data_IF_269071723147
#
_entry.id   IF_269071723147
#
_cell.length_a   1.000
_cell.length_b   1.000
_cell.length_c   1.000
_cell.angle_alpha   90.00
_cell.angle_beta   90.00
_cell.angle_gamma   90.00
#
_symmetry.space_group_name_H-M   'P 1'
#
loop_
_entity.id
_entity.type
_entity.pdbx_description
1 polymer ?
#
# COMPACT_ATOMS: atom_id res chain seq x y z
N UNK A 1 -67.86 51.54 14.21
CA UNK A 1 -67.92 51.93 15.33
C UNK A 1 -66.45 51.42 16.01
N UNK A 2 -65.83 52.32 16.21
CA UNK A 2 -64.69 52.33 16.90
C UNK A 2 -63.07 52.99 16.46
N UNK A 3 -63.41 53.86 16.83
CA UNK A 3 -62.26 55.12 15.91
C UNK A 3 -62.19 56.24 16.83
N UNK A 4 -62.78 55.81 18.00
CA UNK A 4 -62.76 57.70 19.08
C UNK A 4 -61.99 57.16 20.42
N UNK A 5 -61.71 56.18 20.15
CA UNK A 5 -60.53 56.04 21.61
C UNK A 5 -59.08 56.46 21.77
N UNK A 6 -58.45 56.49 20.65
CA UNK A 6 -56.88 56.60 20.18
C UNK A 6 -56.54 58.20 20.30
N UNK A 7 -57.27 59.33 20.54
CA UNK A 7 -57.10 61.00 20.68
C UNK A 7 -56.99 61.27 21.64
N UNK A 8 -57.47 60.72 22.83
CA UNK A 8 -56.85 61.46 24.56
C UNK A 8 -56.00 60.85 24.88
N UNK A 9 -55.29 59.51 24.83
CA UNK A 9 -54.03 59.36 25.15
C UNK A 9 -52.82 59.80 25.38
N UNK A 10 -53.12 60.28 23.70
CA UNK A 10 -51.53 61.22 23.31
C UNK A 10 -51.29 62.67 23.31
N UNK A 11 -52.55 63.29 24.26
CA UNK A 11 -52.06 64.09 24.51
C UNK A 11 -51.95 64.42 26.32
N UNK A 12 -51.85 63.26 27.06
CA UNK A 12 -51.30 63.49 28.23
C UNK A 12 -49.44 63.10 28.49
N UNK A 13 -48.93 62.33 27.43
CA UNK A 13 -47.79 61.80 27.43
C UNK A 13 -46.96 63.50 27.00
N UNK A 14 -47.76 64.30 26.46
CA UNK A 14 -46.64 65.64 25.73
C UNK A 14 -46.39 66.15 26.48
N UNK A 15 -46.86 65.95 27.83
CA UNK A 15 -46.68 67.32 28.87
C UNK A 15 -45.08 66.73 29.89
N UNK A 16 -45.31 65.60 29.85
CA UNK A 16 -44.16 64.87 31.40
C UNK A 16 -42.76 64.88 30.61
N UNK A 17 -42.96 65.26 28.92
CA UNK A 17 -41.47 65.07 28.78
C UNK A 17 -40.30 66.30 28.73
N UNK A 18 -41.62 67.47 28.80
CA UNK A 18 -40.42 68.53 29.05
C UNK A 18 -40.22 69.31 30.24
N UNK A 19 -40.69 68.59 31.34
CA UNK A 19 -39.71 69.01 32.67
C UNK A 19 -38.28 68.41 32.99
N UNK A 20 -37.68 66.76 32.31
CA UNK A 20 -37.57 66.42 32.27
C UNK A 20 -35.73 66.99 31.63
N UNK A 21 -36.14 68.19 30.76
CA UNK A 21 -34.96 67.89 29.68
C UNK A 21 -33.87 69.45 30.46
N UNK A 22 -34.25 70.40 31.71
CA UNK A 22 -33.88 71.26 32.10
C UNK A 22 -32.65 71.15 33.45
N UNK A 23 -32.26 69.79 33.60
CA UNK A 23 -31.58 69.22 34.75
C UNK A 23 -30.54 68.41 34.20
N UNK A 24 -29.55 68.83 32.83
CA UNK A 24 -28.52 68.44 32.39
C UNK A 24 -27.22 68.82 32.15
N UNK A 25 -26.98 70.31 32.67
CA UNK A 25 -26.24 71.04 32.37
C UNK A 25 -25.35 71.72 33.67
N UNK A 26 -24.74 70.24 34.11
CA UNK A 26 -24.03 71.01 35.21
C UNK A 26 -23.21 69.79 35.81
N UNK A 27 -21.98 69.19 35.11
CA UNK A 27 -21.07 68.71 35.51
C UNK A 27 -19.86 68.44 34.33
N UNK A 28 -19.08 69.13 35.22
CA UNK A 28 -17.31 69.31 34.57
C UNK A 28 -17.02 68.68 33.30
N UNK A 29 -15.77 69.36 33.05
CA UNK A 29 -14.75 68.70 32.34
C UNK A 29 -13.40 68.20 33.50
N UNK A 30 -13.72 66.81 33.46
CA UNK A 30 -12.31 66.15 34.20
C UNK A 30 -11.50 65.93 33.07
N UNK A 31 -10.26 66.05 32.80
CA UNK A 31 -9.40 65.69 32.19
C UNK A 31 -9.13 64.00 31.67
N UNK A 32 -9.44 64.15 30.42
CA UNK A 32 -9.52 62.42 30.04
C UNK A 32 -8.50 61.29 30.94
N UNK A 33 -9.44 60.25 32.10
CA UNK A 33 -8.99 59.54 31.60
C UNK A 33 -7.81 58.74 30.80
N UNK A 34 -6.95 58.33 30.42
CA UNK A 34 -5.78 58.20 30.00
C UNK A 34 -6.26 56.60 30.05
N UNK A 35 -6.25 55.87 28.90
CA UNK A 35 -6.55 54.55 28.67
C UNK A 35 -5.38 53.95 29.85
N UNK A 36 -5.59 53.53 30.55
CA UNK A 36 -4.69 52.52 31.11
C UNK A 36 -4.28 51.73 29.86
N UNK A 37 -3.15 51.75 29.58
CA UNK A 37 -2.40 50.38 28.59
C UNK A 37 -2.67 49.42 29.33
N UNK A 38 -3.80 48.40 28.96
CA UNK A 38 -3.59 47.09 30.06
C UNK A 38 -2.13 46.56 30.12
N UNK A 39 -1.61 46.15 30.64
CA UNK A 39 -0.31 45.26 31.14
C UNK A 39 0.39 44.36 29.27
N UNK A 40 1.30 44.87 28.70
CA UNK A 40 1.38 43.75 27.74
C UNK A 40 1.16 42.12 28.03
N UNK A 41 0.67 41.64 27.77
CA UNK A 41 1.08 39.97 27.76
C UNK A 41 2.12 39.71 27.40
N UNK A 42 2.78 38.71 28.58
CA UNK A 42 4.28 37.79 28.07
C UNK A 42 3.55 37.02 27.30
N UNK A 43 4.73 36.77 26.04
CA UNK A 43 4.23 35.74 25.15
C UNK A 43 5.78 35.57 24.68
N UNK A 44 5.81 33.91 24.74
CA UNK A 44 7.11 33.53 23.63
C UNK A 44 6.71 33.27 22.09
N UNK A 45 7.90 34.23 21.29
CA UNK A 45 7.49 34.23 20.20
C UNK A 45 8.76 33.65 19.03
N UNK A 46 8.62 33.21 18.15
CA UNK A 46 9.29 32.43 17.39
C UNK A 46 9.42 33.17 16.10
N UNK A 47 10.60 33.16 15.59
CA UNK A 47 10.70 33.41 14.16
C UNK A 47 10.18 32.78 12.60
N UNK A 48 9.79 32.83 11.43
CA UNK A 48 9.30 31.41 10.90
C UNK A 48 10.87 31.75 10.15
N UNK A 49 11.09 30.87 9.88
CA UNK A 49 12.91 30.09 9.17
C UNK A 49 11.99 29.09 8.23
N UNK A 50 12.75 29.11 6.96
CA UNK A 50 12.48 28.41 5.91
C UNK A 50 13.76 27.23 6.26
N UNK A 51 12.64 25.88 6.25
CA UNK A 51 13.82 24.73 6.98
C UNK A 51 13.56 23.46 5.57
N UNK A 52 14.66 23.00 5.31
CA UNK A 52 14.20 21.51 3.88
C UNK A 52 14.00 20.54 5.06
N UNK A 53 12.89 19.70 4.83
CA UNK A 53 12.38 18.80 5.64
C UNK A 53 12.40 17.69 4.61
N UNK A 54 12.69 16.42 5.32
CA UNK A 54 12.47 15.17 4.40
C UNK A 54 11.07 15.24 4.65
N UNK A 55 9.82 14.58 3.41
CA UNK A 55 8.73 14.23 2.81
C UNK A 55 8.68 12.96 2.86
N UNK A 56 7.93 12.13 4.17
CA UNK A 56 7.93 10.77 4.06
C UNK A 56 5.83 10.90 4.58
N UNK A 57 5.75 9.75 3.82
CA UNK A 57 4.01 9.58 3.75
C UNK A 57 3.75 7.58 4.24
N UNK A 58 2.82 7.79 5.97
CA UNK A 58 2.58 6.89 5.58
C UNK A 58 1.47 5.70 5.60
N UNK A 59 1.43 4.92 4.77
CA UNK A 59 0.24 3.98 4.36
C UNK A 59 0.05 2.89 5.18
N UNK A 60 -1.41 2.64 4.77
CA UNK A 60 -1.70 1.20 5.30
C UNK A 60 -1.55 -0.45 3.71
N UNK A 61 -0.52 -1.04 4.11
CA UNK A 61 -0.10 -1.82 3.68
C UNK A 61 -0.86 -3.28 4.09
N UNK A 62 -0.74 -4.31 3.05
CA UNK A 62 -1.00 -5.81 3.10
C UNK A 62 0.05 -6.88 2.93
N UNK A 63 0.85 -7.46 3.36
CA UNK A 63 1.98 -8.26 3.10
C UNK A 63 1.39 -9.56 2.02
N UNK A 64 2.09 -9.92 1.05
CA UNK A 64 1.73 -10.80 0.60
C UNK A 64 2.88 -11.74 -0.19
N UNK A 65 2.81 -13.20 -0.30
CA UNK A 65 3.70 -13.75 -0.77
C UNK A 65 4.24 -13.67 -2.15
N UNK A 66 5.50 -13.41 -2.27
CA UNK A 66 6.28 -13.36 -3.68
C UNK A 66 5.36 -13.98 -4.53
N UNK A 67 5.15 -15.43 -4.06
CA UNK A 67 4.90 -16.69 -5.53
C UNK A 67 4.17 -16.83 -4.57
N UNK A 68 2.59 -17.70 -4.86
CA UNK A 68 1.69 -18.72 -4.36
C UNK A 68 1.37 -19.06 -5.53
N UNK A 69 1.63 -20.56 -5.49
CA UNK A 69 1.11 -21.95 -6.26
C UNK A 69 0.48 -22.67 -5.64
N UNK A 70 -0.82 -22.92 -6.10
CA UNK A 70 -1.86 -23.80 -5.86
C UNK A 70 -0.97 -25.46 -6.59
N UNK A 71 -0.56 -26.29 -5.98
CA UNK A 71 0.19 -27.63 -6.40
C UNK A 71 -1.28 -28.57 -6.41
N UNK A 72 -1.29 -28.82 -8.15
CA UNK A 72 -2.91 -29.58 -8.01
C UNK A 72 -2.33 -30.71 -8.73
N UNK A 73 -3.29 -31.56 -8.96
CA UNK A 73 -3.02 -33.39 -9.75
C UNK A 73 -2.87 -33.18 -11.01
N UNK A 74 -2.05 -33.77 -11.70
CA UNK A 74 -2.50 -33.47 -13.28
C UNK A 74 -3.35 -35.09 -13.44
N UNK A 75 -3.32 -36.00 -12.58
CA UNK A 75 -3.62 -37.52 -12.45
C UNK A 75 -4.78 -37.56 -11.53
N UNK A 76 -5.33 -38.52 -12.11
CA UNK A 76 -6.41 -38.80 -10.91
C UNK A 76 -6.22 -40.71 -10.14
N UNK A 77 -6.48 -40.80 -9.03
CA UNK A 77 -6.07 -41.70 -8.30
C UNK A 77 -6.24 -41.86 -6.80
N UNK A 78 -5.99 -42.37 -6.09
CA UNK A 78 -6.01 -43.11 -4.33
C UNK A 78 -4.45 -42.05 -4.44
N UNK A 79 -5.16 -40.81 -3.47
CA UNK A 79 -3.74 -40.44 -2.65
C UNK A 79 -3.11 -41.38 -1.48
N UNK A 80 -2.13 -42.10 -1.78
CA UNK A 80 -1.61 -43.15 -0.97
C UNK A 80 -0.73 -42.39 0.33
N UNK A 81 0.09 -41.66 -0.08
CA UNK A 81 0.87 -41.08 1.01
C UNK A 81 1.82 -39.39 0.59
N UNK A 82 1.21 -38.73 2.03
CA UNK A 82 2.06 -37.16 1.90
C UNK A 82 3.48 -37.51 2.68
N UNK A 83 4.32 -36.66 1.68
CA UNK A 83 5.50 -37.23 1.81
C UNK A 83 6.84 -35.90 2.67
N UNK A 84 5.98 -34.52 2.88
CA UNK A 84 6.30 -33.18 3.37
C UNK A 84 5.35 -33.26 4.45
N UNK A 85 6.32 -32.31 5.56
CA UNK A 85 5.16 -31.99 6.85
C UNK A 85 4.84 -30.73 6.02
N UNK A 86 3.64 -30.34 6.84
CA UNK A 86 2.73 -29.22 6.82
C UNK A 86 3.23 -27.85 7.45
N UNK A 87 3.51 -26.82 7.20
CA UNK A 87 3.86 -25.35 7.59
C UNK A 87 5.65 -25.79 7.56
N UNK A 88 6.13 -26.34 6.82
CA UNK A 88 7.54 -26.68 6.73
C UNK A 88 8.03 -26.19 5.42
N UNK A 89 9.17 -25.55 5.46
CA UNK A 89 9.81 -25.26 4.31
C UNK A 89 10.02 -26.02 3.14
N UNK A 90 9.82 -26.00 1.99
CA UNK A 90 10.02 -27.20 0.63
C UNK A 90 10.92 -26.53 -0.17
N UNK A 91 11.56 -27.71 -1.01
CA UNK A 91 12.56 -26.93 -1.98
C UNK A 91 12.33 -27.79 -3.21
N UNK A 92 12.11 -27.45 -4.60
CA UNK A 92 11.63 -27.43 -5.86
C UNK A 92 11.96 -28.60 -6.20
N UNK A 93 11.24 -29.27 -7.08
CA UNK A 93 11.37 -30.77 -7.02
C UNK A 93 10.97 -31.67 -5.82
N UNK A 94 10.99 -31.28 -4.59
CA UNK A 94 10.58 -32.24 -3.39
C UNK A 94 9.92 -33.00 -4.01
N UNK A 95 9.48 -34.13 -3.71
CA UNK A 95 8.34 -35.46 -3.39
C UNK A 95 7.03 -34.49 -2.55
N UNK A 96 5.90 -34.44 -2.99
CA UNK A 96 5.18 -33.91 -1.70
C UNK A 96 3.81 -35.05 -1.26
N UNK A 97 3.34 -35.62 -2.79
CA UNK A 97 2.57 -36.76 -2.43
C UNK A 97 2.71 -37.74 -3.21
N UNK A 98 2.21 -38.69 -3.12
CA UNK A 98 2.29 -40.03 -3.70
C UNK A 98 1.28 -40.66 -4.09
N UNK A 99 0.59 -40.51 -5.68
CA UNK A 99 -0.48 -41.11 -5.95
C UNK A 99 -0.56 -42.75 -6.36
N UNK A 100 -1.55 -43.54 -5.99
CA UNK A 100 -1.43 -44.80 -6.73
C UNK A 100 -0.83 -44.86 -8.26
N UNK A 101 0.57 -45.28 -8.50
CA UNK A 101 1.27 -45.53 -9.80
C UNK A 101 1.29 -46.41 -10.32
N UNK A 102 0.40 -47.83 -9.83
CA UNK A 102 -0.23 -49.07 -10.32
C UNK A 102 -0.79 -49.74 -11.73
N UNK A 103 -1.88 -48.58 -11.45
CA UNK A 103 -2.58 -48.62 -13.28
C UNK A 103 -1.62 -47.39 -13.85
N UNK A 104 -1.12 -47.12 -13.82
CA UNK A 104 -0.04 -45.90 -14.51
C UNK A 104 1.01 -46.94 -14.95
N UNK A 105 1.49 -47.78 -14.67
CA UNK A 105 2.59 -48.78 -14.45
C UNK A 105 2.09 -50.06 -15.71
N UNK A 106 1.11 -50.63 -15.53
CA UNK A 106 0.34 -51.23 -16.45
C UNK A 106 0.04 -50.46 -17.66
N UNK A 107 -0.20 -49.30 -17.72
CA UNK A 107 -0.67 -48.45 -18.62
C UNK A 107 0.15 -48.73 -19.86
N UNK A 108 1.46 -47.87 -18.87
CA UNK A 108 2.86 -48.02 -19.44
C UNK A 108 4.05 -49.38 -20.23
N UNK A 109 3.79 -50.59 -19.28
CA UNK A 109 4.14 -51.58 -19.59
C UNK A 109 3.14 -52.12 -21.15
N UNK A 110 1.94 -51.79 -20.91
CA UNK A 110 0.70 -52.26 -21.92
C UNK A 110 1.18 -51.06 -23.83
N UNK A 111 1.79 -49.93 -23.40
CA UNK A 111 2.46 -49.18 -24.48
C UNK A 111 3.60 -49.98 -24.87
N UNK A 112 4.27 -49.96 -24.03
CA UNK A 112 5.74 -50.76 -24.44
C UNK A 112 5.52 -51.81 -24.96
N UNK A 113 4.46 -52.73 -24.85
CA UNK A 113 4.37 -53.77 -25.35
C UNK A 113 3.80 -53.68 -26.55
N UNK A 114 2.82 -52.74 -27.00
CA UNK A 114 2.39 -52.14 -28.44
C UNK A 114 3.64 -51.60 -29.42
N UNK A 115 4.43 -50.77 -28.93
CA UNK A 115 5.41 -50.44 -29.33
C UNK A 115 6.34 -51.69 -29.84
N UNK A 116 6.65 -52.56 -28.84
CA UNK A 116 7.25 -53.73 -29.68
C UNK A 116 7.23 -54.49 -30.59
N UNK A 117 5.61 -55.20 -30.90
CA UNK A 117 4.88 -55.43 -31.87
C UNK A 117 4.79 -54.09 -33.39
N UNK A 118 4.86 -53.05 -32.93
CA UNK A 118 5.09 -51.80 -34.27
C UNK A 118 6.44 -51.68 -34.61
N UNK A 119 7.61 -51.80 -33.86
CA UNK A 119 8.89 -52.40 -34.00
C UNK A 119 8.86 -53.54 -34.86
N UNK A 120 8.40 -54.76 -34.42
CA UNK A 120 8.53 -55.84 -35.77
C UNK A 120 7.92 -55.84 -36.98
N UNK A 121 6.88 -55.26 -36.88
CA UNK A 121 6.11 -55.01 -38.28
C UNK A 121 7.30 -53.84 -39.18
N UNK A 122 7.59 -53.00 -38.47
CA UNK A 122 8.70 -51.99 -39.04
C UNK A 122 10.20 -52.96 -39.86
N UNK A 123 10.24 -53.64 -38.93
CA UNK A 123 11.80 -54.52 -39.24
C UNK A 123 11.03 -55.29 -40.37
N UNK A 124 10.32 -55.71 -40.60
CA UNK A 124 9.46 -56.57 -41.49
C UNK A 124 9.80 -55.84 -42.45
N UNK A 125 9.07 -55.22 -43.08
CA UNK A 125 8.35 -53.96 -44.36
C UNK A 125 10.10 -53.09 -44.33
N UNK A 126 10.87 -53.51 -43.32
CA UNK A 126 12.17 -52.45 -43.57
C UNK A 126 12.70 -53.97 -44.85
N UNK A 127 13.04 -55.25 -44.40
CA UNK A 127 13.45 -56.23 -44.54
C UNK A 127 13.06 -56.22 -46.01
N UNK A 128 11.49 -55.90 -46.17
CA UNK A 128 10.90 -56.02 -47.76
C UNK A 128 11.54 -55.12 -48.43
N UNK A 129 11.17 -53.94 -48.54
CA UNK A 129 11.37 -52.65 -49.14
C UNK A 129 13.17 -52.70 -49.21
N UNK A 130 14.22 -53.64 -48.77
CA UNK A 130 15.40 -53.39 -49.21
C UNK A 130 15.72 -54.56 -49.57
N UNK A 131 14.94 -55.74 -50.25
CA UNK A 131 15.07 -56.50 -50.83
C UNK A 131 14.58 -56.03 -52.79
N UNK A 132 13.20 -55.57 -52.18
CA UNK A 132 12.61 -54.81 -53.72
C UNK A 132 12.98 -54.42 -54.36
N UNK A 133 14.13 -52.86 -53.61
CA UNK A 133 14.40 -52.10 -54.36
C UNK A 133 15.63 -52.31 -55.15
N UNK A 134 16.15 -53.16 -54.91
CA UNK A 134 17.37 -53.90 -56.11
C UNK A 134 17.16 -54.44 -56.89
N UNK A 135 15.62 -55.04 -56.77
CA UNK A 135 15.19 -56.35 -57.83
C UNK A 135 14.32 -54.94 -58.55
N UNK A 136 13.83 -54.06 -58.00
CA UNK A 136 13.28 -53.25 -58.95
C UNK A 136 14.10 -52.94 -60.47
N UNK A 137 15.41 -52.03 -59.68
CA UNK A 137 16.09 -52.30 -60.42
C UNK A 137 17.19 -52.58 -61.60
N UNK A 138 16.92 -53.95 -61.51
CA UNK A 138 16.97 -55.06 -62.37
C UNK A 138 15.57 -55.35 -63.31
N UNK A 139 14.60 -54.86 -63.69
CA UNK A 139 13.38 -54.77 -63.83
C UNK A 139 13.15 -56.10 -63.66
N UNK A 140 12.99 -56.89 -62.38
CA UNK A 140 12.74 -58.43 -62.09
C UNK A 140 11.19 -58.15 -61.61
N UNK A 141 10.79 -56.70 -60.97
CA UNK A 141 9.45 -56.56 -60.05
C UNK A 141 8.71 -56.06 -60.99
N UNK A 142 7.04 -55.95 -60.60
CA UNK A 142 6.85 -55.07 -61.12
C UNK A 142 6.90 -53.05 -60.72
N UNK A 143 6.17 -52.39 -60.84
CA UNK A 143 6.33 -50.95 -60.33
C UNK A 143 5.23 -51.06 -59.43
N UNK A 144 3.72 -51.43 -59.47
CA UNK A 144 2.77 -51.74 -58.30
C UNK A 144 3.61 -52.38 -56.99
N UNK A 145 3.93 -53.35 -57.73
CA UNK A 145 4.66 -53.97 -56.42
C UNK A 145 5.75 -53.30 -55.42
N UNK A 146 6.77 -52.51 -56.34
CA UNK A 146 7.74 -51.78 -55.54
C UNK A 146 6.92 -50.37 -54.94
N UNK A 147 5.70 -49.84 -55.65
CA UNK A 147 4.76 -48.75 -54.93
C UNK A 147 4.26 -49.09 -53.57
N UNK A 148 3.56 -50.55 -53.55
CA UNK A 148 3.02 -51.50 -52.43
C UNK A 148 4.32 -51.15 -51.28
N UNK A 149 5.05 -52.12 -51.59
CA UNK A 149 6.15 -52.01 -50.67
C UNK A 149 6.80 -50.67 -50.44
N UNK A 150 6.98 -49.77 -50.64
CA UNK A 150 7.47 -48.45 -50.12
C UNK A 150 6.37 -47.90 -49.64
N UNK A 151 5.12 -48.08 -50.30
CA UNK A 151 3.82 -47.70 -49.00
C UNK A 151 3.87 -48.29 -48.11
N UNK A 152 3.58 -49.62 -47.71
CA UNK A 152 3.89 -50.36 -46.62
C UNK A 152 4.76 -50.11 -45.56
N UNK A 153 6.15 -49.69 -46.07
CA UNK A 153 7.21 -49.66 -45.17
C UNK A 153 6.92 -48.22 -44.34
N UNK A 154 6.46 -46.84 -45.44
CA UNK A 154 6.16 -45.70 -45.12
C UNK A 154 5.23 -45.78 -43.80
N UNK A 155 3.73 -46.47 -43.88
CA UNK A 155 2.75 -46.86 -43.01
C UNK A 155 3.14 -47.56 -41.81
N UNK A 156 4.20 -48.39 -42.05
CA UNK A 156 4.91 -48.91 -40.38
C UNK A 156 6.08 -48.20 -39.94
N UNK A 157 6.78 -47.52 -40.68
CA UNK A 157 7.42 -46.17 -39.80
C UNK A 157 6.36 -45.14 -38.88
N UNK A 158 5.13 -44.74 -39.95
CA UNK A 158 4.41 -43.66 -38.59
C UNK A 158 3.60 -44.64 -37.83
N UNK A 159 3.25 -45.72 -38.02
CA UNK A 159 2.62 -46.85 -36.83
C UNK A 159 3.46 -46.77 -35.34
N UNK A 160 4.68 -47.16 -35.97
CA UNK A 160 5.72 -47.23 -34.77
C UNK A 160 5.98 -45.66 -34.30
N UNK A 161 6.11 -44.19 -34.92
CA UNK A 161 6.21 -43.45 -34.56
C UNK A 161 4.98 -43.15 -33.61
N UNK A 162 3.68 -43.49 -33.81
CA UNK A 162 2.67 -43.48 -33.03
C UNK A 162 2.79 -44.06 -31.70
N UNK A 163 3.21 -45.26 -31.75
CA UNK A 163 3.27 -46.50 -30.69
C UNK A 163 4.29 -45.75 -29.65
N UNK A 164 5.33 -44.76 -30.14
CA UNK A 164 6.58 -44.19 -29.71
C UNK A 164 6.17 -43.04 -28.56
N UNK A 165 4.86 -42.46 -29.26
CA UNK A 165 4.44 -41.50 -28.71
C UNK A 165 3.27 -41.74 -27.42
N UNK A 166 2.90 -43.09 -28.00
CA UNK A 166 2.03 -43.38 -26.33
C UNK A 166 2.77 -43.74 -25.63
N UNK A 167 3.70 -44.37 -25.54
CA UNK A 167 5.17 -45.17 -24.32
C UNK A 167 4.85 -43.41 -24.06
N UNK A 168 5.57 -42.43 -24.42
CA UNK A 168 5.82 -41.41 -23.61
C UNK A 168 4.71 -40.80 -22.98
N UNK A 169 3.58 -40.88 -23.96
CA UNK A 169 2.21 -40.46 -22.82
C UNK A 169 2.34 -40.87 -21.50
N UNK A 170 1.87 -42.33 -21.60
CA UNK A 170 2.00 -43.48 -20.20
C UNK A 170 3.34 -43.29 -19.00
N UNK A 171 4.68 -42.74 -19.40
CA UNK A 171 5.77 -42.32 -18.96
C UNK A 171 5.32 -41.20 -18.31
N UNK A 172 4.51 -39.93 -18.74
CA UNK A 172 4.50 -38.73 -18.41
C UNK A 172 3.43 -38.88 -17.72
N UNK A 173 2.18 -39.79 -17.60
CA UNK A 173 1.22 -40.09 -16.27
C UNK A 173 1.42 -40.85 -15.46
N UNK A 174 2.93 -41.42 -15.84
CA UNK A 174 3.41 -42.14 -14.28
C UNK A 174 4.11 -41.28 -13.66
N UNK A 175 5.11 -40.60 -14.25
CA UNK A 175 5.53 -38.86 -13.44
C UNK A 175 4.72 -38.84 -12.35
N UNK A 176 3.18 -38.28 -13.50
CA UNK A 176 2.83 -37.19 -12.54
C UNK A 176 1.93 -37.88 -11.53
N UNK A 177 1.94 -39.56 -11.02
CA UNK A 177 1.73 -39.72 -9.51
C UNK A 177 2.48 -39.59 -8.62
N UNK A 178 3.78 -39.28 -9.21
CA UNK A 178 4.99 -38.54 -7.88
C UNK A 178 4.57 -36.59 -8.06
N UNK A 179 3.60 -36.51 -7.15
CA UNK A 179 3.83 -34.81 -7.43
C UNK A 179 4.79 -33.95 -6.47
N UNK A 180 5.52 -33.25 -7.18
CA UNK A 180 6.80 -32.49 -6.82
C UNK A 180 6.32 -30.90 -6.28
N UNK A 181 7.00 -30.59 -5.46
CA UNK A 181 6.99 -28.87 -5.28
C UNK A 181 7.42 -28.00 -6.27
N UNK A 182 6.60 -27.29 -6.95
CA UNK A 182 7.34 -26.38 -8.56
C UNK A 182 8.02 -25.55 -8.04
N UNK A 183 8.07 -25.05 -6.86
CA UNK A 183 8.66 -24.33 -6.26
C UNK A 183 9.69 -23.86 -4.90
N UNK A 184 10.41 -23.24 -4.59
CA UNK A 184 11.22 -23.46 -3.04
C UNK A 184 9.63 -22.67 -2.40
N UNK A 185 9.39 -22.86 -1.14
CA UNK A 185 8.29 -22.03 -0.46
C UNK A 185 8.45 -22.84 0.66
N UNK A 186 7.10 -22.32 1.66
CA UNK A 186 6.49 -22.75 2.75
C UNK A 186 5.32 -23.58 2.13
N UNK A 187 5.21 -25.24 2.73
CA UNK A 187 4.08 -25.55 1.94
C UNK A 187 2.62 -25.64 3.26
N UNK A 188 1.67 -25.30 2.59
CA UNK A 188 0.56 -24.68 3.77
C UNK A 188 0.33 -26.41 3.92
N UNK A 189 -1.09 -26.92 4.57
CA UNK A 189 -1.88 -27.99 4.91
C UNK A 189 -2.44 -28.33 4.03
N UNK A 190 -2.03 -30.02 3.89
CA UNK A 190 -3.05 -30.91 2.85
C UNK A 190 -4.45 -30.64 2.36
N UNK A 191 -5.02 -30.27 1.08
CA UNK A 191 -6.24 -30.08 1.00
C UNK A 191 -6.85 -31.69 1.30
N UNK A 192 -6.23 -32.35 1.05
CA UNK A 192 -6.61 -33.46 0.75
C UNK A 192 -6.35 -34.99 2.03
N UNK A 193 -6.57 -35.93 2.28
CA UNK A 193 -6.42 -36.95 3.09
C UNK A 193 -5.42 -38.33 2.41
N UNK A 194 -4.98 -38.87 2.83
CA UNK A 194 -4.70 -40.22 2.74
C UNK A 194 -5.78 -40.96 2.39
N UNK A 195 -5.98 -42.00 1.32
CA UNK A 195 -7.20 -42.75 0.96
C UNK A 195 -8.03 -41.84 0.46
N UNK A 196 -8.08 -40.80 -0.29
CA UNK A 196 -9.29 -40.33 -0.74
C UNK A 196 -8.75 -40.17 -2.27
N UNK A 197 -9.75 -40.11 -3.16
CA UNK A 197 -9.36 -40.12 -4.45
C UNK A 197 -9.45 -38.93 -4.99
N UNK A 198 -8.04 -38.81 -5.52
CA UNK A 198 -7.92 -37.47 -6.28
C UNK A 198 -8.57 -37.04 -7.56
N UNK A 199 -8.81 -36.04 -8.00
CA UNK A 199 -9.19 -35.84 -9.64
C UNK A 199 -8.39 -34.99 -9.98
N UNK A 200 -8.96 -34.30 -11.43
CA UNK A 200 -7.92 -33.47 -12.35
C UNK A 200 -8.42 -32.63 -12.29
N UNK A 201 -9.89 -32.41 -11.93
CA UNK A 201 -10.78 -31.04 -11.85
C UNK A 201 -11.60 -30.72 -10.45
N UNK A 202 -12.20 -29.83 -10.51
CA UNK A 202 -12.53 -29.48 -8.83
C UNK A 202 -11.93 -29.24 -8.21
N UNK A 203 -12.25 -29.21 -6.70
CA UNK A 203 -12.06 -28.78 -5.77
C UNK A 203 -10.66 -29.95 -5.26
N UNK A 204 -11.26 -31.33 -5.43
CA UNK A 204 -10.85 -32.70 -5.22
C UNK A 204 -9.27 -32.93 -6.13
N UNK A 205 -9.02 -31.55 -6.72
CA UNK A 205 -7.63 -31.99 -7.64
C UNK A 205 -6.80 -31.08 -6.86
N UNK A 206 -6.99 -30.01 -6.15
CA UNK A 206 -6.48 -29.04 -5.12
C UNK A 206 -5.19 -30.08 -4.13
N UNK A 207 -4.28 -30.20 -3.87
CA UNK A 207 -3.48 -31.22 -2.76
C UNK A 207 -2.78 -30.01 -1.51
N UNK A 208 -2.23 -28.79 -2.04
CA UNK A 208 -1.80 -28.38 -1.15
C UNK A 208 -1.64 -26.79 -2.26
N UNK A 209 -0.72 -25.44 -1.11
CA UNK A 209 -0.59 -24.50 -1.16
C UNK A 209 1.08 -24.05 -1.40
N UNK A 210 1.82 -23.85 -2.13
CA UNK A 210 3.09 -23.61 -1.34
C UNK A 210 3.26 -21.81 -1.77
N UNK A 211 3.28 -21.21 -0.77
CA UNK A 211 4.04 -19.88 -0.75
C UNK A 211 5.96 -19.39 -0.68
N UNK A 212 6.38 -18.87 -1.72
CA UNK A 212 7.43 -18.20 -1.07
C UNK A 212 7.05 -16.69 -0.89
N UNK A 213 7.72 -16.34 0.35
CA UNK A 213 7.51 -15.30 1.04
C UNK A 213 9.07 -14.56 1.51
N UNK A 214 9.96 -14.88 0.91
CA UNK A 214 11.13 -14.48 0.63
C UNK A 214 11.28 -14.17 -0.78
N UNK A 215 11.55 -13.16 -0.83
CA UNK A 215 11.40 -11.76 -0.17
C UNK A 215 9.72 -11.88 -0.20
N UNK A 216 9.06 -10.80 -0.09
CA UNK A 216 7.79 -10.66 0.44
C UNK A 216 7.64 -9.57 -0.30
N UNK A 217 6.18 -9.38 -0.72
CA UNK A 217 5.84 -8.39 -1.03
C UNK A 217 4.76 -7.32 -0.16
N UNK A 218 4.81 -5.94 -0.46
CA UNK A 218 3.69 -5.51 0.31
C UNK A 218 3.02 -4.64 -0.75
N UNK A 219 1.16 -4.67 -0.63
CA UNK A 219 0.37 -3.83 -1.63
C UNK A 219 -0.22 -3.15 -0.90
N UNK A 220 -0.47 -1.81 -1.40
CA UNK A 220 -0.81 -0.34 -1.08
C UNK A 220 -1.48 -0.11 -2.26
N UNK A 221 -2.25 1.36 -1.44
CA UNK A 221 -3.24 2.34 -2.47
C UNK A 221 -2.88 3.46 -2.03
N UNK A 222 -2.96 4.54 -2.95
CA UNK A 222 -2.76 5.70 -2.83
C UNK A 222 -3.68 6.62 -3.19
N UNK A 223 -4.22 7.60 -3.34
CA UNK A 223 -4.88 8.71 -4.02
C UNK A 223 -4.68 9.31 -4.92
N UNK A 224 -5.57 9.19 -6.13
CA UNK A 224 -4.80 10.41 -7.65
C UNK A 224 -4.51 11.34 -6.81
N UNK A 225 -5.53 12.12 -6.26
CA UNK A 225 -5.44 13.60 -5.44
C UNK A 225 -3.88 13.72 -5.07
N UNK A 226 -3.61 12.45 -4.28
CA UNK A 226 -2.19 12.85 -3.13
C UNK A 226 -1.00 13.05 -4.82
N UNK A 227 -1.41 12.13 -5.55
CA UNK A 227 0.06 12.33 -6.57
C UNK A 227 -0.46 13.10 -7.64
N UNK A 228 -1.34 13.77 -7.86
CA UNK A 228 -1.31 14.70 -8.77
C UNK A 228 -1.03 16.14 -7.13
N UNK A 229 -1.11 16.35 -6.51
CA UNK A 229 -1.04 17.56 -5.04
C UNK A 229 0.50 17.26 -5.07
N UNK A 230 1.82 15.89 -5.05
CA UNK A 230 2.79 15.22 -5.57
C UNK A 230 3.20 15.93 -6.72
N UNK A 231 2.79 15.63 -7.93
CA UNK A 231 3.36 15.76 -9.10
C UNK A 231 3.49 17.51 -9.16
N UNK A 232 2.29 18.19 -8.80
CA UNK A 232 2.60 19.56 -9.44
C UNK A 232 3.28 20.37 -8.06
N UNK A 233 3.68 19.74 -7.01
CA UNK A 233 4.50 20.30 -6.21
C UNK A 233 6.02 20.46 -6.91
N UNK A 234 6.12 19.12 -7.20
CA UNK A 234 7.74 18.85 -7.83
C UNK A 234 7.81 19.53 -9.27
N UNK A 235 6.81 19.99 -9.83
CA UNK A 235 6.95 20.87 -10.99
C UNK A 235 7.16 22.22 -10.33
N UNK A 236 6.66 22.59 -9.56
CA UNK A 236 6.67 24.06 -8.73
C UNK A 236 8.48 23.74 -7.70
N UNK A 237 8.95 23.33 -7.70
CA UNK A 237 10.70 22.99 -7.11
C UNK A 237 10.20 23.11 -5.74
N UNK A 238 8.85 23.08 -5.48
CA UNK A 238 8.59 22.94 -3.92
C UNK A 238 9.14 21.65 -3.12
N UNK A 239 9.32 20.57 -4.03
CA UNK A 239 9.87 19.16 -3.63
C UNK A 239 10.76 18.87 -4.13
N UNK A 240 11.91 18.47 -4.08
CA UNK A 240 12.97 17.81 -4.83
C UNK A 240 13.20 16.52 -4.25
N UNK A 241 12.17 15.57 -5.22
CA UNK A 241 11.46 14.28 -5.06
C UNK A 241 12.89 13.35 -5.56
N UNK A 242 13.10 12.04 -4.62
CA UNK A 242 13.73 10.98 -5.09
C UNK A 242 13.16 10.02 -6.43
N UNK A 243 14.12 10.24 -7.01
CA UNK A 243 13.73 8.88 -8.49
C UNK A 243 12.65 7.58 -7.72
N UNK A 244 11.90 7.22 -8.47
CA UNK A 244 10.62 6.74 -7.76
C UNK A 244 10.94 4.92 -7.75
N UNK A 245 12.18 4.76 -8.40
CA UNK A 245 13.10 3.57 -8.81
C UNK A 245 13.80 3.23 -6.91
N UNK A 246 14.12 4.82 -6.79
CA UNK A 246 15.17 4.75 -5.63
C UNK A 246 14.09 4.99 -4.22
N UNK A 247 13.05 5.17 -4.47
CA UNK A 247 11.82 5.00 -2.98
C UNK A 247 12.57 4.07 -1.79
N UNK A 248 12.52 4.33 -0.80
CA UNK A 248 12.70 3.49 0.41
C UNK A 248 11.96 3.06 1.00
N UNK A 249 11.69 2.36 1.52
CA UNK A 249 10.06 2.39 2.51
C UNK A 249 10.60 1.15 3.23
N UNK A 250 9.69 1.79 4.65
CA UNK A 250 9.98 1.05 6.13
C UNK A 250 8.79 0.91 6.29
N UNK A 251 8.52 -0.35 6.99
CA UNK A 251 7.29 -0.98 7.50
C UNK A 251 7.42 -0.85 9.12
N UNK A 252 6.23 -0.32 9.80
CA UNK A 252 6.07 -0.57 11.43
C UNK A 252 5.32 -1.82 11.37
N UNK A 253 5.77 -2.85 12.22
CA UNK A 253 4.69 -3.60 12.56
C UNK A 253 3.62 -3.36 13.90
N UNK A 254 2.81 -4.47 13.60
CA UNK A 254 1.49 -3.88 14.47
C UNK A 254 1.77 -4.04 16.36
N UNK A 255 2.95 -4.64 17.05
CA UNK A 255 3.80 -3.84 18.10
C UNK A 255 4.24 -2.23 18.27
N UNK A 256 4.57 -1.68 17.03
CA UNK A 256 5.05 -0.72 16.92
C UNK A 256 6.55 -0.85 16.74
N UNK A 257 7.18 -1.73 16.72
CA UNK A 257 8.76 -2.16 16.00
C UNK A 257 8.32 -1.63 14.61
N UNK A 258 10.10 -1.19 14.16
CA UNK A 258 10.33 -0.79 12.72
C UNK A 258 11.18 -1.93 12.28
N UNK A 259 10.46 -2.62 10.86
CA UNK A 259 11.22 -4.04 10.55
C UNK A 259 12.71 -3.46 10.09
N UNK A 260 13.40 -3.96 10.12
CA UNK A 260 15.09 -3.76 9.87
C UNK A 260 15.15 -3.67 8.76
N UNK A 261 14.72 -4.14 7.69
CA UNK A 261 15.07 -4.08 6.12
C UNK A 261 14.66 -2.95 5.79
N UNK A 262 14.71 -2.22 5.17
CA UNK A 262 14.20 -1.54 4.15
C UNK A 262 13.78 -1.87 2.50
N UNK A 263 12.47 -1.71 2.60
CA UNK A 263 12.26 -2.35 1.02
C UNK A 263 12.13 -1.29 -0.24
N UNK A 264 11.74 -1.53 -1.15
CA UNK A 264 12.33 -0.82 -2.08
C UNK A 264 10.60 -0.55 -3.08
N UNK A 265 10.04 0.15 -3.31
CA UNK A 265 9.41 0.34 -4.78
C UNK A 265 8.93 -0.51 -5.14
N UNK A 266 8.32 -1.63 -6.30
CA UNK A 266 8.32 -2.47 -7.53
C UNK A 266 7.51 -2.18 -8.88
N UNK A 267 6.49 -1.82 -8.41
CA UNK A 267 5.00 -1.47 -9.15
C UNK A 267 4.22 -0.08 -8.64
N UNK A 268 3.93 0.25 -9.81
CA UNK A 268 2.47 1.25 -9.39
C UNK A 268 1.99 1.22 -10.95
N UNK A 269 0.38 0.90 -10.31
CA UNK A 269 -0.19 0.66 -11.35
C UNK A 269 -0.60 2.30 -12.50
N UNK A 270 -0.40 2.14 -13.18
CA UNK A 270 -0.98 2.87 -14.59
C UNK A 270 -2.28 3.52 -14.69
N UNK A 271 -3.11 2.72 -13.81
CA UNK A 271 -4.46 3.12 -14.09
C UNK A 271 -5.37 3.19 -12.32
N UNK A 272 -6.32 4.33 -12.71
CA UNK A 272 -6.61 4.26 -11.00
C UNK A 272 -8.38 3.85 -11.41
N UNK A 273 -8.09 2.94 -9.71
CA UNK A 273 -9.79 2.27 -9.81
C UNK A 273 -10.44 2.96 -9.56
N UNK A 274 -11.63 3.50 -10.30
CA UNK A 274 -12.28 4.29 -10.56
C UNK A 274 -13.56 4.15 -8.94
N UNK A 275 -13.99 3.09 -8.57
CA UNK A 275 -14.36 2.95 -7.36
C UNK A 275 -14.11 3.25 -6.10
N UNK A 276 -12.51 3.75 -6.11
CA UNK A 276 -11.87 4.10 -4.63
C UNK A 276 -11.19 5.47 -5.11
N UNK A 277 -10.63 5.94 -6.66
CA UNK A 277 -10.31 6.81 -6.87
C UNK A 277 -8.40 6.84 -6.70
N UNK A 278 -8.30 5.38 -6.04
CA UNK A 278 -6.82 5.13 -5.63
C UNK A 278 -5.87 4.46 -6.84
N UNK A 279 -4.76 4.31 -6.61
CA UNK A 279 -3.22 3.77 -7.68
C UNK A 279 -2.94 2.72 -6.51
N UNK A 280 -2.70 1.20 -7.02
CA UNK A 280 -2.09 0.29 -6.66
C UNK A 280 -1.03 0.34 -6.75
N UNK A 281 -0.13 0.04 -5.55
CA UNK A 281 1.39 0.23 -5.63
C UNK A 281 1.80 -0.88 -4.62
N UNK A 282 3.23 -1.19 -5.39
CA UNK A 282 3.22 -2.54 -4.45
C UNK A 282 5.09 -2.59 -4.22
N UNK A 283 5.32 -2.53 -2.90
CA UNK A 283 7.11 -2.59 -2.45
C UNK A 283 7.66 -4.06 -2.27
N UNK A 284 8.42 -4.17 -2.34
CA UNK A 284 9.37 -5.69 -2.56
C UNK A 284 10.49 -5.57 -0.57
N UNK A 285 10.22 -6.36 -0.01
CA UNK A 285 11.01 -6.55 0.96
C UNK A 285 11.80 -8.14 1.25
N UNK A 286 13.14 -7.57 2.03
CA UNK A 286 13.77 -9.21 1.97
C UNK A 286 13.32 -9.46 3.25
N UNK A 287 12.73 -11.05 3.10
CA UNK A 287 12.48 -11.58 4.65
C UNK A 287 12.84 -12.87 5.14
N UNK A 288 14.37 -12.92 5.10
CA UNK A 288 14.82 -14.14 4.95
C UNK A 288 14.69 -14.70 6.62
N UNK A 289 14.53 -13.99 7.58
CA UNK A 289 14.38 -14.46 9.03
C UNK A 289 12.61 -15.13 8.94
N UNK A 290 11.98 -14.84 7.85
CA UNK A 290 10.49 -15.30 8.22
C UNK A 290 9.33 -14.24 9.34
N UNK A 291 9.97 -12.87 9.62
CA UNK A 291 9.32 -12.57 10.47
C UNK A 291 8.11 -11.66 9.81
N UNK A 292 7.99 -11.38 8.34
CA UNK A 292 6.81 -10.92 8.20
C UNK A 292 5.87 -12.37 7.36
N UNK A 293 4.94 -12.39 7.70
CA UNK A 293 3.94 -13.43 7.51
C UNK A 293 3.06 -12.85 6.26
N UNK A 294 2.40 -13.29 4.81
CA UNK A 294 1.39 -13.00 4.00
C UNK A 294 0.10 -12.78 5.20
N UNK A 295 -0.63 -11.48 4.28
CA UNK A 295 -2.16 -11.89 5.15
C UNK A 295 -1.97 -10.79 6.19
N UNK A 296 -0.64 -10.25 6.73
CA UNK A 296 -0.98 -9.03 7.68
C UNK A 296 -0.74 -7.94 7.35
N UNK A 297 -1.54 -6.80 7.93
CA UNK A 297 -1.53 -5.35 7.69
C UNK A 297 -0.50 -4.44 8.89
N UNK A 298 0.55 -3.91 7.75
CA UNK A 298 1.28 -3.15 7.80
C UNK A 298 1.33 -1.64 7.98
N UNK A 299 1.81 -0.90 8.87
CA UNK A 299 2.23 0.74 8.37
C UNK A 299 3.33 0.86 7.40
N UNK A 300 3.34 1.69 6.37
CA UNK A 300 4.55 1.35 5.67
C UNK A 300 4.59 3.06 5.92
N UNK A 301 5.91 3.62 5.75
CA UNK A 301 6.76 4.84 5.38
C UNK A 301 7.31 4.58 4.41
N UNK A 302 6.92 5.75 3.32
CA UNK A 302 8.32 6.02 1.91
C UNK A 302 7.95 7.37 2.30
N UNK A 303 9.82 7.20 2.18
CA UNK A 303 10.79 8.43 1.81
C UNK A 303 10.54 8.84 0.14
N UNK A 304 9.62 9.81 -0.14
CA UNK A 304 9.22 10.57 -1.17
C UNK A 304 9.98 11.44 -1.76
N UNK A 305 11.09 11.95 -0.67
CA UNK A 305 12.36 13.23 -0.78
C UNK A 305 12.33 14.11 0.31
N UNK A 306 12.64 15.62 -0.53
CA UNK A 306 12.73 16.60 0.52
C UNK A 306 11.88 17.86 -0.09
N UNK A 307 11.24 18.28 1.06
CA UNK A 307 10.88 19.48 0.97
C UNK A 307 11.48 21.00 1.47
N UNK A 308 11.50 21.58 0.12
CA UNK A 308 12.57 22.56 0.35
C UNK A 308 11.68 23.52 0.66
N UNK A 309 12.71 24.59 1.26
CA UNK A 309 12.08 26.22 2.03
C UNK A 309 10.72 26.16 2.85
N UNK A 310 10.42 25.01 3.44
CA UNK A 310 9.22 24.92 4.22
C UNK A 310 9.66 25.46 5.46
N UNK A 311 8.17 25.96 5.87
CA UNK A 311 7.94 26.65 6.64
C UNK A 311 6.79 25.67 7.75
N UNK A 312 7.51 25.24 9.05
CA UNK A 312 7.44 24.04 9.91
C UNK A 312 7.02 25.34 11.22
N UNK A 313 5.96 24.73 11.94
CA UNK A 313 5.23 25.83 13.26
C UNK A 313 4.99 24.52 14.17
N UNK A 314 5.55 24.19 15.51
CA UNK A 314 5.00 23.42 16.13
C UNK A 314 3.23 23.40 16.68
N UNK A 315 2.68 22.27 16.58
CA UNK A 315 1.11 22.11 16.75
C UNK A 315 0.62 23.46 17.92
N UNK A 316 1.29 23.66 18.94
CA UNK A 316 0.64 24.33 19.87
C UNK A 316 0.72 25.74 19.66
N UNK A 317 1.40 25.94 18.35
CA UNK A 317 1.13 27.56 17.87
C UNK A 317 -0.20 27.83 16.84
N UNK A 318 -0.69 26.82 16.58
CA UNK A 318 -2.11 27.03 15.97
C UNK A 318 -3.16 26.44 16.89
N UNK A 319 -3.98 27.95 16.25
CA UNK A 319 -5.17 27.83 17.12
C UNK A 319 -6.55 27.44 15.64
N UNK A 320 -7.47 26.72 16.18
CA UNK A 320 -8.50 26.53 15.58
C UNK A 320 -9.36 27.31 16.37
N UNK A 321 -10.20 27.98 15.62
CA UNK A 321 -11.71 28.82 15.17
C UNK A 321 -12.87 28.15 14.59
N UNK A 322 -14.15 28.70 14.72
CA UNK A 322 -15.21 27.95 14.16
C UNK A 322 -14.91 27.86 12.62
N UNK A 323 -14.18 28.48 11.99
CA UNK A 323 -13.89 28.50 10.35
C UNK A 323 -13.26 28.31 9.79
N UNK A 324 -11.86 28.23 10.73
CA UNK A 324 -10.71 28.57 9.90
C UNK A 324 -9.26 27.94 11.35
N UNK A 325 -8.12 27.97 10.46
CA UNK A 325 -6.64 27.24 11.10
C UNK A 325 -5.75 28.95 11.57
N UNK A 326 -5.60 29.40 12.42
CA UNK A 326 -4.74 30.54 12.61
C UNK A 326 -3.81 30.34 13.27
N UNK A 327 -2.82 31.13 12.68
CA UNK A 327 -1.11 31.85 13.41
C UNK A 327 -1.35 32.35 14.00
N UNK A 328 -1.18 33.30 15.22
CA UNK A 328 -1.17 34.23 16.02
C UNK A 328 0.20 34.97 15.56
N UNK A 329 -0.21 36.02 14.85
CA UNK A 329 1.32 36.71 14.37
C UNK A 329 1.83 38.02 15.12
N UNK A 330 3.15 38.49 15.17
CA UNK A 330 2.95 39.57 16.05
C UNK A 330 4.04 40.92 15.06
N UNK A 331 3.20 41.80 14.79
CA UNK A 331 3.78 43.06 14.07
C UNK A 331 4.71 43.53 14.59
N UNK A 332 5.03 44.68 13.71
CA UNK A 332 6.18 45.20 14.20
C UNK A 332 5.92 46.29 15.68
N UNK A 333 4.87 46.35 15.87
CA UNK A 333 4.65 47.02 16.80
C UNK A 333 3.87 46.34 18.24
N UNK A 334 4.60 45.41 18.05
CA UNK A 334 4.50 44.17 19.12
C UNK A 334 2.43 44.07 18.91
N UNK A 335 1.81 43.86 18.77
CA UNK A 335 0.14 43.93 18.18
C UNK A 335 0.29 42.43 17.49
N UNK A 336 -0.87 41.69 17.98
CA UNK A 336 -0.94 40.25 17.89
C UNK A 336 -2.13 40.86 16.86
N UNK A 337 -1.62 40.35 15.31
CA UNK A 337 -2.63 40.04 14.22
C UNK A 337 -2.93 38.27 14.21
N UNK A 338 -4.02 38.09 13.91
CA UNK A 338 -4.58 36.95 13.06
C UNK A 338 -4.07 36.22 12.35
N UNK A 339 -3.49 35.21 12.05
CA UNK A 339 -3.56 35.34 10.41
C UNK A 339 -3.93 33.32 9.87
N UNK A 340 -4.83 33.76 8.96
CA UNK A 340 -5.26 32.40 8.65
C UNK A 340 -4.11 31.56 7.69
N UNK A 341 -4.08 30.01 8.09
CA UNK A 341 -3.39 29.19 7.47
C UNK A 341 -3.51 28.43 7.07
N UNK A 342 -3.12 27.61 5.81
CA UNK A 342 -3.38 26.05 4.91
C UNK A 342 -2.15 25.61 5.96
N UNK A 343 -2.84 24.17 6.80
CA UNK A 343 -1.82 23.54 6.96
C UNK A 343 -1.59 22.39 5.80
N UNK A 344 -0.42 22.40 5.98
CA UNK A 344 0.27 20.56 5.29
C UNK A 344 -0.19 19.65 5.87
N UNK A 345 1.20 18.63 5.77
CA UNK A 345 1.36 17.24 5.98
C UNK A 345 1.73 17.64 7.84
N UNK A 346 1.79 16.86 8.76
CA UNK A 346 2.69 16.90 9.75
C UNK A 346 4.18 16.17 9.30
N UNK A 347 5.21 16.45 10.52
CA UNK A 347 6.37 16.30 9.79
C UNK A 347 7.22 15.69 11.56
N UNK A 348 8.12 14.99 11.66
CA UNK A 348 8.78 14.98 12.95
C UNK A 348 9.03 16.36 13.93
N UNK A 349 9.22 17.42 12.80
CA UNK A 349 9.72 18.95 13.96
C UNK A 349 8.27 19.71 14.22
N UNK A 350 7.21 18.91 13.79
CA UNK A 350 6.08 19.94 13.59
C UNK A 350 4.78 19.38 12.80
N UNK A 351 3.94 21.12 12.11
CA UNK A 351 2.92 20.70 11.08
C UNK A 351 3.37 21.36 9.84
N UNK A 352 3.55 21.56 8.88
CA UNK A 352 3.54 22.47 7.60
C UNK A 352 3.10 23.17 7.63
N UNK A 353 3.72 24.64 6.85
CA UNK A 353 2.47 25.82 6.27
C UNK A 353 2.40 25.64 5.05
N UNK A 354 1.50 25.28 4.33
CA UNK A 354 1.48 25.51 2.97
C UNK A 354 1.48 26.88 2.11
N UNK A 355 0.72 27.61 2.94
CA UNK A 355 0.36 29.25 2.97
C UNK A 355 -0.19 30.03 3.94
N UNK A 356 0.13 31.22 4.22
CA UNK A 356 -0.42 32.32 5.14
C UNK A 356 0.94 32.87 5.86
N UNK A 357 1.84 32.08 6.31
CA UNK A 357 3.17 32.45 6.94
C UNK A 357 4.10 33.12 5.51
N UNK A 358 5.22 33.99 6.06
CA UNK A 358 6.48 34.30 5.23
C UNK A 358 7.51 34.25 6.10
N UNK A 359 8.93 33.84 5.48
CA UNK A 359 10.02 34.02 6.25
C UNK A 359 9.99 35.56 6.94
N UNK A 360 10.31 35.60 8.28
CA UNK A 360 11.02 36.43 9.13
C UNK A 360 9.30 37.21 9.79
N UNK A 361 8.23 36.39 9.05
CA UNK A 361 7.04 36.45 10.88
C UNK A 361 7.45 36.03 11.98
N UNK A 362 7.19 36.87 12.63
CA UNK A 362 7.08 36.41 14.09
C UNK A 362 5.77 35.84 14.75
N UNK A 363 6.26 34.61 15.28
CA UNK A 363 4.74 33.99 15.83
C UNK A 363 4.86 33.91 16.86
N UNK A 364 3.36 33.80 17.68
CA UNK A 364 3.09 33.16 19.34
C UNK A 364 3.77 31.23 19.28
N UNK A 365 4.44 31.24 20.14
CA UNK A 365 4.81 29.79 20.41
C UNK A 365 4.19 29.37 22.16
N UNK A 366 4.22 30.23 22.95
CA UNK A 366 3.70 30.13 24.17
C UNK A 366 2.81 31.62 24.79
N UNK A 367 1.79 31.09 25.58
CA UNK A 367 0.84 32.38 25.99
C UNK A 367 -0.31 32.85 25.16
N UNK A 368 -0.31 31.96 23.80
CA UNK A 368 -2.03 31.97 23.04
C UNK A 368 -3.04 32.29 24.02
N UNK A 369 -3.31 31.98 25.38
CA UNK A 369 -4.67 31.88 25.84
C UNK A 369 -4.75 33.75 26.37
N UNK A 370 -4.04 33.80 26.12
CA UNK A 370 -3.98 35.26 27.08
C UNK A 370 -3.53 36.48 25.83
N UNK A 371 -3.44 36.34 24.67
CA UNK A 371 -2.95 36.69 23.72
C UNK A 371 -4.17 37.06 22.54
N UNK A 372 -4.30 37.96 23.01
CA UNK A 372 -5.97 38.24 22.24
C UNK A 372 -6.10 39.21 20.81
N UNK A 373 -6.23 38.95 19.69
CA UNK A 373 -6.49 39.58 18.68
C UNK A 373 -6.19 41.39 18.58
N UNK A 374 -5.19 41.82 18.44
CA UNK A 374 -5.32 43.53 18.44
C UNK A 374 -4.43 44.19 19.51
N UNK A 375 -4.45 42.91 20.52
CA UNK A 375 -3.83 43.31 21.59
C UNK A 375 -2.47 43.40 21.76
N UNK A 376 -1.69 44.46 22.50
CA UNK A 376 -0.19 44.55 22.72
C UNK A 376 0.32 43.50 23.12
N UNK A 377 1.43 42.62 23.06
CA UNK A 377 2.00 41.76 24.05
C UNK A 377 3.82 41.67 24.10
N UNK A 378 4.27 41.18 25.20
CA UNK A 378 5.45 41.50 25.09
C UNK A 378 6.21 40.24 25.12
N UNK A 379 6.90 40.34 24.20
CA UNK A 379 8.18 38.93 23.88
C UNK A 379 8.89 38.84 24.78
N UNK A 380 9.08 37.74 25.29
CA UNK A 380 10.03 37.01 26.61
C UNK A 380 10.50 36.05 25.88
N UNK A 381 11.69 35.41 26.87
CA UNK A 381 12.02 34.17 26.64
C UNK A 381 11.30 32.91 27.11
N UNK A 382 11.51 31.98 26.21
CA UNK A 382 11.15 30.74 27.16
C UNK A 382 11.63 30.57 28.20
N UNK A 383 12.72 31.11 28.48
CA UNK A 383 12.79 30.80 30.59
C UNK A 383 12.58 31.93 31.36
N UNK A 384 12.28 33.25 30.69
CA UNK A 384 11.62 33.91 31.40
C UNK A 384 10.14 33.59 31.82
N UNK A 385 9.44 33.56 30.42
CA UNK A 385 8.11 32.55 30.77
C UNK A 385 7.79 31.59 31.47
N UNK A 386 8.71 30.69 32.19
CA UNK A 386 8.62 29.33 32.66
C UNK A 386 9.19 29.95 33.93
N UNK A 387 9.63 31.42 34.14
CA UNK A 387 9.72 32.09 35.32
C UNK A 387 8.46 32.95 36.23
N UNK A 388 7.57 33.66 34.76
CA UNK A 388 6.44 33.89 35.44
C UNK A 388 5.51 32.79 35.73
N UNK A 389 5.19 31.60 35.05
CA UNK A 389 4.57 30.68 34.82
C UNK A 389 5.00 30.14 36.20
N UNK A 390 5.74 30.00 36.78
CA UNK A 390 6.21 29.73 38.52
C UNK A 390 5.52 30.63 39.46
N UNK A 391 6.06 31.46 39.30
CA UNK A 391 5.17 32.92 40.32
C UNK A 391 3.95 32.75 40.21
N UNK A 392 3.17 32.42 39.22
CA UNK A 392 1.69 32.70 39.19
C UNK A 392 1.42 31.37 39.73
N UNK A 393 2.17 30.13 40.14
CA UNK A 393 1.77 29.18 40.39
C UNK A 393 1.80 28.72 42.21
N UNK A 394 2.84 29.60 42.79
CA UNK A 394 3.38 29.50 43.71
C UNK A 394 2.31 31.13 44.51
N UNK A 395 1.89 31.88 43.69
CA UNK A 395 0.82 33.24 44.25
C UNK A 395 -0.66 32.65 44.07
N UNK A 396 -0.98 31.33 43.57
CA UNK A 396 -1.88 30.59 43.51
C UNK A 396 -2.68 29.71 44.85
N UNK A 397 -1.42 29.06 44.53
CA UNK A 397 -1.22 27.73 46.07
C UNK A 397 -1.39 28.98 47.91
N UNK A 398 -1.19 29.83 47.66
CA UNK A 398 -0.97 30.44 49.03
C UNK A 398 -2.55 31.28 49.20
N UNK A 399 -3.63 31.17 48.76
CA UNK A 399 -4.89 31.65 48.83
C UNK A 399 -6.04 30.95 49.67
#
# INVERSE_FOLDING_TARGET
MKVQSVREEMFKRGCIALALASALTACGDEPGASAQALPAVPVVVAEVKLTDVPLTTEMVGETAGFREIDVRSRVSGILLKRTYIEGQPVTAGQALFLIDPEPYKVALEQAKGTLAQEQARLNKARADRDRIIPLFKRQVVSRKDYDDTIANYEAAVASHQAAQAKVKEAELNLSYTQVTAPINGMASKSSQSEGSLISTSGENGLLTTITQFDPLYVNFSYSEQDRLNFDNAVKQGLIEAKDATNWRTHIRLADGSVYPQAGKLNFSDSRVDPATGTIRARAIFDNKNGVLLPGQFVRMTIDLGTRKNAIVVPPRAIVQSQADRMVMVVDADNKVVPRPVKLGSVVDSGVLIDKGLQAGDRYIVEGLMKARPGAVVKPVSAEEMKAINAKITQGAAGK
#
